data_IF_926919705861
#
_entry.id   IF_926919705861
#
_cell.length_a   1.000
_cell.length_b   1.000
_cell.length_c   1.000
_cell.angle_alpha   90.00
_cell.angle_beta   90.00
_cell.angle_gamma   90.00
#
_symmetry.space_group_name_H-M   'P 1'
#
loop_
_entity.id
_entity.type
_entity.pdbx_description
1 polymer ?
#
# COMPACT_ATOMS: atom_id res chain seq x y z
N UNK A 1 2.11 -24.08 -11.49
CA UNK A 1 1.45 -23.64 -11.57
C UNK A 1 0.35 -23.40 -9.90
N UNK A 2 1.05 -23.53 -9.04
CA UNK A 2 0.32 -23.41 -7.92
C UNK A 2 -0.26 -22.18 -7.00
N UNK A 3 -1.56 -20.74 -7.34
CA UNK A 3 -1.81 -20.02 -7.13
C UNK A 3 -2.42 -20.91 -5.79
N UNK A 4 -1.64 -20.04 -5.29
CA UNK A 4 -1.51 -20.61 -3.58
C UNK A 4 -2.88 -20.01 -2.65
N UNK A 5 -3.92 -20.87 -2.49
CA UNK A 5 -5.00 -20.46 -1.91
C UNK A 5 -5.12 -19.24 -1.25
N UNK A 6 -4.16 -19.11 -0.36
CA UNK A 6 -3.54 -17.79 0.23
C UNK A 6 -3.76 -16.47 -0.29
N UNK A 7 -3.38 -16.72 -1.38
CA UNK A 7 -2.55 -15.31 -1.90
C UNK A 7 -4.35 -14.94 -2.82
N UNK A 8 -5.10 -15.96 -3.05
CA UNK A 8 -6.62 -15.39 -3.70
C UNK A 8 -7.74 -14.90 -2.57
N UNK A 9 -7.06 -15.71 -1.25
CA UNK A 9 -7.75 -14.93 0.14
C UNK A 9 -7.23 -13.18 0.14
N UNK A 10 -6.19 -13.09 -0.13
CA UNK A 10 -5.55 -11.69 0.20
C UNK A 10 -5.99 -10.74 -0.34
N UNK A 11 -6.12 -10.90 -1.74
CA UNK A 11 -6.38 -10.00 -2.97
C UNK A 11 -7.70 -9.78 -2.94
N UNK A 12 -9.02 -11.20 -2.76
CA UNK A 12 -10.16 -10.71 -1.98
C UNK A 12 -10.24 -9.83 -0.84
N UNK A 13 -9.89 -9.85 -0.05
CA UNK A 13 -9.55 -9.18 1.04
C UNK A 13 -9.52 -7.64 1.38
N UNK A 14 -8.12 -7.51 0.79
CA UNK A 14 -7.59 -5.95 -0.18
C UNK A 14 -9.05 -5.01 -0.74
N UNK A 15 -8.88 -6.29 -2.40
CA UNK A 15 -10.20 -5.58 -3.01
C UNK A 15 -11.80 -5.48 -2.22
N UNK A 16 -12.21 -6.33 -1.27
CA UNK A 16 -12.84 -5.62 -0.31
C UNK A 16 -13.43 -4.23 0.32
N UNK A 17 -12.11 -4.50 1.35
CA UNK A 17 -11.59 -3.38 2.10
C UNK A 17 -11.33 -2.14 1.05
N UNK A 18 -10.97 -2.28 -0.04
CA UNK A 18 -10.85 -1.08 -0.76
C UNK A 18 -12.15 -0.87 -1.32
N UNK A 19 -12.97 -1.29 -1.74
CA UNK A 19 -14.56 -1.43 -2.48
C UNK A 19 -15.37 -0.58 -1.14
N UNK A 20 -15.11 -1.43 0.14
CA UNK A 20 -15.86 -0.35 1.96
C UNK A 20 -15.30 0.74 1.97
N UNK A 21 -14.09 1.06 1.99
CA UNK A 21 -13.38 2.44 2.33
C UNK A 21 -14.43 3.47 0.88
N UNK A 22 -14.28 3.14 -0.31
CA UNK A 22 -15.11 3.78 -1.02
C UNK A 22 -17.00 4.09 -1.26
N UNK A 23 -17.29 2.52 -0.55
CA UNK A 23 -18.56 2.94 -0.29
C UNK A 23 -19.13 4.07 0.90
N UNK A 24 -17.90 3.91 2.09
CA UNK A 24 -18.06 4.55 3.51
C UNK A 24 -17.39 6.25 3.28
N UNK A 25 -17.06 6.62 2.34
CA UNK A 25 -16.52 7.68 1.49
C UNK A 25 -17.73 8.23 1.18
N UNK A 26 -18.24 7.33 -0.08
CA UNK A 26 -19.48 7.99 -0.66
C UNK A 26 -20.85 8.06 -0.04
N UNK A 27 -21.16 7.09 0.77
CA UNK A 27 -21.94 7.87 1.59
C UNK A 27 -22.01 8.82 2.67
N UNK A 28 -20.25 8.92 2.94
CA UNK A 28 -20.28 10.10 4.23
C UNK A 28 -20.68 11.64 3.01
N UNK A 29 -19.93 11.47 2.04
CA UNK A 29 -20.56 12.77 1.29
C UNK A 29 -21.56 13.27 0.38
N UNK A 30 -22.69 11.77 0.38
CA UNK A 30 -24.05 11.90 0.67
C UNK A 30 -24.50 12.83 1.73
N UNK A 31 -24.18 12.20 2.99
CA UNK A 31 -24.46 12.53 3.93
C UNK A 31 -24.33 13.82 4.08
N UNK A 32 -23.12 14.28 4.00
CA UNK A 32 -22.37 15.81 4.35
C UNK A 32 -23.44 16.78 3.18
N UNK A 33 -23.55 16.71 2.12
CA UNK A 33 -24.29 17.43 0.87
C UNK A 33 -25.61 16.83 0.57
N UNK A 34 -26.56 15.92 1.47
CA UNK A 34 -27.99 15.93 1.46
C UNK A 34 -28.86 16.02 2.50
N UNK A 35 -27.61 15.43 3.30
CA UNK A 35 -28.45 15.74 5.28
C UNK A 35 -27.96 16.53 6.05
N UNK A 36 -27.11 17.53 5.29
CA UNK A 36 -26.27 18.87 5.97
C UNK A 36 -26.02 18.38 7.59
N UNK A 37 -25.83 17.28 7.83
CA UNK A 37 -25.46 16.23 8.84
C UNK A 37 -23.87 15.54 8.63
N UNK A 38 -22.88 15.74 9.82
CA UNK A 38 -22.02 15.22 10.12
C UNK A 38 -22.19 13.85 10.38
N UNK A 39 -22.23 12.93 9.56
CA UNK A 39 -21.92 11.70 10.45
C UNK A 39 -20.51 11.37 11.37
N UNK A 40 -20.41 12.03 12.74
CA UNK A 40 -19.14 11.73 13.23
C UNK A 40 -18.53 10.15 13.10
N UNK A 41 -19.08 9.45 13.51
CA UNK A 41 -19.54 8.11 13.57
C UNK A 41 -18.61 7.89 12.57
N UNK A 42 -18.96 7.98 11.18
CA UNK A 42 -18.90 7.29 9.73
C UNK A 42 -16.95 7.62 9.74
N UNK A 43 -16.99 9.00 9.83
CA UNK A 43 -15.48 9.51 9.93
C UNK A 43 -14.49 8.84 10.86
N UNK A 44 -14.40 8.21 12.17
CA UNK A 44 -13.55 6.99 13.08
C UNK A 44 -14.26 5.88 12.38
N UNK A 45 -15.02 5.12 11.56
CA UNK A 45 -14.84 4.23 11.45
C UNK A 45 -14.34 3.99 9.83
N UNK A 46 -13.86 4.63 8.72
CA UNK A 46 -13.65 4.86 7.95
C UNK A 46 -11.61 5.50 8.39
N UNK A 47 -11.38 5.44 9.68
CA UNK A 47 -9.92 5.64 10.11
C UNK A 47 -9.29 4.72 10.16
N UNK A 48 -10.52 3.84 11.24
CA UNK A 48 -10.17 2.44 11.56
C UNK A 48 -10.12 1.49 10.21
N UNK A 49 -10.57 1.69 9.43
CA UNK A 49 -10.82 0.22 7.86
C UNK A 49 -9.79 0.80 7.43
N UNK A 50 -9.07 2.39 7.39
CA UNK A 50 -7.97 2.58 6.66
C UNK A 50 -6.78 1.92 7.30
N UNK A 51 -6.53 1.71 8.35
CA UNK A 51 -5.54 1.24 9.28
C UNK A 51 -5.78 0.12 9.00
N UNK A 52 -7.02 -0.93 9.03
CA UNK A 52 -7.14 -2.38 8.39
C UNK A 52 -6.18 -2.43 6.73
N UNK A 53 -6.58 -2.01 6.36
CA UNK A 53 -5.95 -1.60 4.76
C UNK A 53 -4.71 -1.63 4.30
N UNK A 54 -4.25 -0.46 5.15
CA UNK A 54 -2.68 -0.09 5.08
C UNK A 54 -1.91 -1.16 5.88
N UNK A 55 -2.22 -1.80 6.64
CA UNK A 55 -1.57 -3.46 7.47
C UNK A 55 -1.73 -4.72 6.47
N UNK A 56 -3.14 -4.58 5.97
CA UNK A 56 -2.90 -5.99 4.91
C UNK A 56 -2.30 -5.83 3.44
N UNK A 57 -2.88 -4.52 2.90
CA UNK A 57 -1.79 -4.01 2.02
C UNK A 57 -0.38 -4.01 1.99
N UNK A 58 -0.14 -3.43 3.36
CA UNK A 58 1.51 -3.46 3.02
C UNK A 58 1.84 -5.10 3.61
N UNK A 59 1.58 -5.58 3.95
CA UNK A 59 1.75 -7.11 4.12
C UNK A 59 1.66 -8.37 3.13
N UNK A 60 0.59 -7.44 1.96
CA UNK A 60 0.54 -8.36 0.85
C UNK A 60 1.72 -7.84 -0.65
N UNK A 61 1.80 -6.28 -0.61
CA UNK A 61 2.87 -5.94 -0.79
C UNK A 61 4.46 -6.34 -1.12
N UNK A 62 4.65 -6.56 0.27
CA UNK A 62 5.79 -7.26 0.50
C UNK A 62 5.90 -9.15 0.45
N UNK A 63 5.08 -9.36 0.23
CA UNK A 63 4.74 -11.04 0.01
C UNK A 63 4.79 -11.32 -1.07
N UNK A 64 4.28 -10.25 -2.35
CA UNK A 64 4.56 -9.95 -3.77
C UNK A 64 6.11 -9.27 -4.16
N UNK A 65 6.75 -9.51 -3.15
CA UNK A 65 8.42 -8.79 -3.41
C UNK A 65 8.31 -7.98 -4.05
N UNK A 66 7.18 -6.91 -4.18
CA UNK A 66 6.93 -5.02 -4.48
C UNK A 66 7.56 -4.78 -3.29
N UNK A 67 8.94 -4.49 -3.59
CA UNK A 67 9.15 -3.07 -3.15
C UNK A 67 8.58 -1.87 -4.06
N UNK A 68 7.14 -1.74 -3.78
CA UNK A 68 6.21 -0.86 -5.15
C UNK A 68 6.68 0.26 -5.42
N UNK A 69 7.67 1.37 -4.69
CA UNK A 69 7.83 2.88 -4.58
C UNK A 69 9.14 2.35 -5.80
N UNK A 70 10.35 1.04 -5.66
CA UNK A 70 11.29 1.44 -6.22
C UNK A 70 10.58 0.29 -7.57
N UNK A 71 9.93 -0.75 -7.73
CA UNK A 71 9.68 -1.40 -8.73
C UNK A 71 8.75 -0.78 -9.43
N UNK A 72 8.02 0.41 -9.65
CA UNK A 72 6.85 1.20 -9.86
C UNK A 72 7.96 2.03 -10.71
N UNK A 73 9.08 2.67 -10.56
CA UNK A 73 10.06 3.64 -10.66
C UNK A 73 10.89 2.81 -11.75
N UNK A 74 11.76 1.56 -11.66
CA UNK A 74 12.25 0.83 -12.23
C UNK A 74 11.34 0.32 -13.55
N UNK A 75 10.51 0.05 -13.64
CA UNK A 75 9.55 -0.39 -14.68
C UNK A 75 8.77 0.77 -15.49
N UNK A 76 8.71 1.87 -14.83
CA UNK A 76 8.12 3.38 -15.54
C UNK A 76 9.63 3.75 -16.55
N UNK A 77 10.82 3.53 -15.67
CA UNK A 77 12.08 4.00 -16.70
C UNK A 77 12.50 2.74 -17.25
N UNK A 78 13.10 2.83 -18.50
CA UNK A 78 13.91 3.21 -19.92
C UNK A 78 15.18 1.92 -19.24
N UNK A 79 15.59 1.05 -19.86
CA UNK A 79 16.31 -0.34 -19.02
C UNK A 79 17.87 0.17 -18.54
N UNK A 80 18.08 1.56 -19.37
CA UNK A 80 19.87 1.78 -18.78
C UNK A 80 19.75 2.32 -17.31
N UNK A 81 18.55 2.85 -17.34
CA UNK A 81 18.24 3.46 -15.94
C UNK A 81 17.84 2.80 -14.75
N UNK A 82 17.50 1.91 -15.06
CA UNK A 82 17.26 0.43 -13.98
C UNK A 82 18.29 -0.37 -13.69
N UNK A 83 19.58 -0.35 -14.15
CA UNK A 83 20.82 -0.53 -13.87
C UNK A 83 21.56 0.11 -13.07
N UNK A 84 21.24 1.78 -13.49
CA UNK A 84 21.73 2.54 -12.31
C UNK A 84 21.04 2.87 -11.09
N UNK A 85 19.70 2.91 -10.95
CA UNK A 85 19.07 2.78 -9.60
C UNK A 85 19.16 1.03 -8.92
N UNK A 86 19.18 0.43 -9.42
CA UNK A 86 19.96 -1.16 -8.59
C UNK A 86 21.19 -0.71 -7.98
N UNK A 87 22.11 -0.07 -8.96
CA UNK A 87 23.48 0.34 -8.14
C UNK A 87 23.58 0.92 -6.36
N UNK A 88 22.58 2.71 -7.19
CA UNK A 88 22.32 3.63 -6.16
C UNK A 88 21.99 2.59 -5.10
N UNK A 89 20.69 1.33 -5.16
CA UNK A 89 19.96 1.19 -4.04
C UNK A 89 20.90 0.48 -3.34
N UNK A 90 21.95 -0.58 -4.05
CA UNK A 90 22.99 -1.51 -3.40
C UNK A 90 24.21 0.00 -2.52
N UNK A 91 24.70 0.92 -2.97
CA UNK A 91 25.49 1.64 -2.44
C UNK A 91 24.48 2.08 -1.30
N UNK A 92 23.24 2.97 -1.20
CA UNK A 92 22.79 3.06 0.04
C UNK A 92 22.50 2.05 0.86
N UNK A 93 22.28 0.92 1.02
CA UNK A 93 22.53 -0.05 1.81
C UNK A 93 23.78 -0.44 2.70
N UNK A 94 24.65 -0.47 1.51
CA UNK A 94 26.73 -0.38 2.38
C UNK A 94 26.63 0.84 2.95
N UNK A 95 26.38 2.18 2.53
CA UNK A 95 26.58 3.41 3.14
C UNK A 95 25.76 3.10 4.62
N UNK A 96 24.53 2.65 4.17
CA UNK A 96 23.75 1.94 5.64
C UNK A 96 24.12 1.13 6.94
N UNK A 97 24.94 0.21 6.19
CA UNK A 97 25.51 -0.96 6.75
C UNK A 97 26.48 -0.21 7.46
N UNK A 98 27.65 0.54 7.42
CA UNK A 98 28.57 0.89 7.31
C UNK A 98 28.36 2.06 8.46
N UNK A 99 27.27 3.10 8.59
CA UNK A 99 26.72 3.68 9.10
C UNK A 99 26.51 3.53 10.73
N UNK A 100 25.69 2.33 10.95
CA UNK A 100 25.24 1.23 11.84
C UNK A 100 26.59 0.77 12.37
N UNK A 101 27.61 0.54 11.66
CA UNK A 101 28.90 -0.20 12.00
C UNK A 101 29.69 0.79 12.83
N UNK A 102 29.87 2.40 12.88
CA UNK A 102 31.06 3.18 13.25
C UNK A 102 29.80 4.06 14.09
N UNK A 103 28.25 3.80 14.38
CA UNK A 103 27.33 4.30 15.57
C UNK A 103 27.93 3.14 16.58
#
# INVERSE_FOLDING_TARGET
MHANWTDAIEETLIAALLGLMTLLTFANVIARYVFNSNILWALELTVFAFGWLVLLGASYAVKKGMHLGVDLVINAVRPRARRALGLVSVACCIAFAFLLLKG
#
